data_IF_319392434030
#
_entry.id   IF_319392434030
#
_cell.length_a   1.000
_cell.length_b   1.000
_cell.length_c   1.000
_cell.angle_alpha   90.00
_cell.angle_beta   90.00
_cell.angle_gamma   90.00
#
_symmetry.space_group_name_H-M   'P 1'
#
loop_
_entity.id
_entity.type
_entity.pdbx_description
1 polymer ?
#
# COMPACT_ATOMS: atom_id res chain seq x y z
N UNK A 1 -1.86 -11.54 22.11
CA UNK A 1 -2.06 -11.48 20.63
C UNK A 1 -0.74 -11.53 19.61
N UNK A 2 -0.57 -12.38 18.74
CA UNK A 2 0.77 -12.11 18.46
C UNK A 2 0.27 -11.03 16.48
N UNK A 3 1.02 -9.67 16.78
CA UNK A 3 0.62 -8.96 15.83
C UNK A 3 1.93 -8.97 14.17
N UNK A 4 1.86 -8.63 13.48
CA UNK A 4 2.53 -8.91 12.31
C UNK A 4 2.53 -7.57 11.40
N UNK A 5 3.63 -7.06 11.18
CA UNK A 5 3.85 -5.98 10.01
C UNK A 5 4.20 -6.16 9.04
N UNK A 6 3.08 -5.39 8.19
CA UNK A 6 3.59 -5.64 7.08
C UNK A 6 3.87 -4.41 6.03
N UNK A 7 5.18 -4.88 5.65
CA UNK A 7 6.28 -3.73 5.15
C UNK A 7 6.00 -4.06 3.40
N UNK A 8 5.46 -3.04 2.45
CA UNK A 8 5.06 -2.59 1.16
C UNK A 8 6.11 -1.51 1.17
N UNK A 9 7.10 -1.90 -0.14
CA UNK A 9 8.41 -0.92 -0.97
C UNK A 9 7.75 -0.85 -2.61
N UNK A 10 7.67 -0.05 -2.75
CA UNK A 10 7.23 0.54 -4.00
C UNK A 10 7.88 1.32 -4.89
N UNK A 11 7.98 1.42 -6.19
CA UNK A 11 8.45 2.26 -7.31
C UNK A 11 8.25 2.28 -8.51
N UNK A 12 7.44 4.12 -8.54
CA UNK A 12 6.12 3.92 -9.18
C UNK A 12 6.95 4.41 -10.46
N UNK A 13 7.10 4.22 -11.76
CA UNK A 13 7.32 5.27 -13.20
C UNK A 13 6.27 5.59 -14.12
N UNK A 14 5.73 6.86 -14.14
CA UNK A 14 4.95 7.60 -14.77
C UNK A 14 5.48 9.08 -15.06
N UNK A 15 4.49 9.31 -16.63
CA UNK A 15 4.65 10.83 -17.22
C UNK A 15 3.46 11.63 -16.78
N UNK A 16 2.73 10.90 -15.66
CA UNK A 16 1.63 12.17 -14.91
C UNK A 16 1.31 11.83 -13.76
N UNK A 17 0.47 12.23 -12.91
CA UNK A 17 0.00 12.02 -11.66
C UNK A 17 -0.46 10.85 -11.47
N UNK A 18 -0.06 10.48 -10.38
CA UNK A 18 -0.82 9.19 -9.76
C UNK A 18 -1.18 9.44 -8.26
N UNK A 19 -2.33 8.51 -8.05
CA UNK A 19 -2.14 8.40 -6.07
C UNK A 19 -2.56 7.17 -5.72
N UNK A 20 -1.82 6.76 -4.70
CA UNK A 20 -2.40 5.88 -3.76
C UNK A 20 -2.73 5.89 -2.68
N UNK A 21 -3.40 4.70 -2.01
CA UNK A 21 -3.78 4.34 -0.91
C UNK A 21 -3.23 3.01 -0.49
N UNK A 22 -3.86 2.77 0.92
CA UNK A 22 -3.66 1.66 1.55
C UNK A 22 -4.94 1.33 2.64
N UNK A 23 -5.61 0.50 2.43
CA UNK A 23 -6.77 0.02 3.48
C UNK A 23 -6.26 -1.73 3.47
N UNK A 24 -7.14 -1.61 4.92
CA UNK A 24 -7.16 -3.30 5.46
C UNK A 24 -8.50 -3.20 5.55
N UNK A 25 -8.69 -4.57 4.66
CA UNK A 25 -10.01 -5.50 4.50
C UNK A 25 -10.27 -6.51 5.57
N UNK A 26 -10.69 -6.39 6.52
CA UNK A 26 -11.37 -7.37 7.07
C UNK A 26 -11.83 -8.55 6.68
N UNK A 27 -11.95 -9.71 7.33
CA UNK A 27 -13.40 -10.97 7.03
C UNK A 27 -14.29 -10.80 6.62
N UNK A 28 -15.01 -9.85 7.34
CA UNK A 28 -16.17 -9.50 7.39
C UNK A 28 -16.66 -8.14 6.61
N UNK A 29 -15.81 -7.79 5.57
CA UNK A 29 -15.96 -6.93 4.84
C UNK A 29 -16.10 -5.20 5.53
N UNK A 30 -15.22 -5.25 6.69
CA UNK A 30 -14.67 -4.16 7.29
C UNK A 30 -13.76 -3.21 6.82
N UNK A 31 -13.84 -2.46 5.85
CA UNK A 31 -12.74 -1.70 5.76
C UNK A 31 -12.39 -0.42 6.44
N UNK A 32 -10.51 -0.41 7.28
CA UNK A 32 -9.93 -0.03 7.87
C UNK A 32 -8.96 1.07 6.58
N UNK A 33 -9.07 2.22 6.59
CA UNK A 33 -8.12 3.03 5.67
C UNK A 33 -6.68 2.80 7.45
N UNK A 34 -5.64 2.58 6.02
CA UNK A 34 -4.17 2.38 6.53
C UNK A 34 -3.34 3.26 6.19
N UNK A 35 -3.65 3.73 5.00
CA UNK A 35 -2.75 4.98 4.41
C UNK A 35 -4.18 5.79 3.36
N UNK A 36 -3.83 6.99 4.11
CA UNK A 36 -4.86 7.99 3.13
C UNK A 36 -4.30 8.02 1.53
N UNK A 37 -5.51 8.43 0.73
CA UNK A 37 -5.34 9.04 -0.59
C UNK A 37 -4.19 10.02 -0.73
N UNK A 38 -3.27 9.56 -1.59
CA UNK A 38 -1.61 10.31 -1.15
C UNK A 38 -1.18 10.84 -3.04
N UNK A 39 -0.85 11.97 -3.21
CA UNK A 39 -0.08 12.03 -5.14
C UNK A 39 1.27 10.95 -4.50
N UNK A 40 1.80 10.80 -5.25
CA UNK A 40 3.48 10.15 -5.98
C UNK A 40 3.54 11.09 -6.02
N UNK A 41 5.15 11.90 -5.71
CA UNK A 41 5.47 12.62 -5.75
C UNK A 41 6.42 13.01 -6.78
N UNK A 42 7.12 11.71 -7.06
CA UNK A 42 8.39 11.45 -8.39
C UNK A 42 8.20 10.29 -9.03
N UNK A 43 8.90 10.64 -10.41
CA UNK A 43 9.13 9.69 -11.48
C UNK A 43 10.16 9.09 -10.62
N UNK A 44 9.80 7.47 -10.14
CA UNK A 44 10.80 6.45 -9.85
C UNK A 44 10.81 7.19 -7.99
N UNK A 45 10.45 7.23 -7.79
CA UNK A 45 10.65 7.58 -6.29
C UNK A 45 10.36 6.12 -5.52
N UNK A 46 10.76 6.08 -4.36
CA UNK A 46 10.72 4.66 -3.43
C UNK A 46 9.60 5.14 -2.51
N UNK A 47 8.51 4.59 -2.41
CA UNK A 47 7.48 4.57 -1.38
C UNK A 47 7.86 3.22 -0.47
N UNK A 48 7.86 3.46 0.75
CA UNK A 48 8.23 2.46 1.91
C UNK A 48 7.10 2.61 2.84
N UNK A 49 5.99 1.85 3.19
CA UNK A 49 4.97 1.80 4.10
C UNK A 49 4.90 0.69 5.09
N UNK A 50 4.88 0.70 6.21
CA UNK A 50 4.66 -0.22 7.37
C UNK A 50 3.02 -0.36 8.10
N UNK A 51 3.06 -1.28 7.83
CA UNK A 51 1.31 -1.59 8.54
C UNK A 51 1.45 -2.50 9.82
N UNK A 52 1.10 -2.39 11.38
CA UNK A 52 0.92 -3.33 11.99
C UNK A 52 -0.66 -4.26 12.06
N UNK A 53 -0.74 -4.91 11.64
CA UNK A 53 -2.28 -5.70 11.99
C UNK A 53 -2.17 -6.65 13.01
N UNK A 54 -3.72 -6.93 13.89
CA UNK A 54 -3.68 -7.77 14.81
C UNK A 54 -4.52 -8.67 14.64
N UNK A 55 -5.28 -8.90 13.24
CA UNK A 55 -6.64 -9.21 12.98
C UNK A 55 -5.98 -10.11 11.82
N UNK A 56 -6.84 -10.98 11.29
CA UNK A 56 -6.57 -12.05 9.83
C UNK A 56 -7.74 -10.81 9.06
N UNK A 57 -6.89 -10.56 7.24
CA UNK A 57 -7.56 -9.51 6.43
C UNK A 57 -5.96 -9.19 5.90
N UNK A 58 -7.01 -8.52 4.31
CA UNK A 58 -5.96 -8.47 3.81
C UNK A 58 -5.95 -6.96 3.44
N UNK A 59 -4.03 -6.61 3.17
CA UNK A 59 -3.85 -5.19 2.82
C UNK A 59 -4.38 -4.85 1.25
N UNK A 60 -4.97 -4.13 1.08
CA UNK A 60 -5.43 -3.85 -0.63
C UNK A 60 -4.84 -2.08 -0.77
N UNK A 61 -3.47 -2.08 -1.42
CA UNK A 61 -3.24 -1.33 -1.88
C UNK A 61 -4.17 -1.16 -3.25
N UNK A 62 -4.31 0.29 -3.26
CA UNK A 62 -4.61 0.93 -4.86
C UNK A 62 -3.75 2.31 -5.19
N UNK A 63 -3.70 1.75 -6.25
CA UNK A 63 -3.08 2.93 -7.56
C UNK A 63 -4.24 3.71 -8.59
N UNK A 64 -4.50 4.96 -8.45
CA UNK A 64 -5.31 5.70 -9.21
C UNK A 64 -4.54 6.14 -10.35
N UNK A 65 -4.97 5.55 -11.25
CA UNK A 65 -4.76 6.29 -12.81
C UNK A 65 -5.55 6.82 -13.57
N UNK A 66 -6.31 7.88 -13.24
CA UNK A 66 -7.06 8.74 -13.78
C UNK A 66 -7.17 9.01 -15.31
N UNK A 67 -5.54 8.94 -15.79
CA UNK A 67 -4.96 9.73 -17.32
C UNK A 67 -5.42 8.48 -17.84
N UNK A 68 -5.41 7.56 -17.56
CA UNK A 68 -5.14 6.04 -18.44
C UNK A 68 -3.86 6.16 -19.14
N UNK A 69 -2.92 6.82 -19.46
CA UNK A 69 -1.71 6.84 -19.73
C UNK A 69 -0.89 5.69 -18.85
N UNK A 70 0.10 5.09 -19.70
CA UNK A 70 0.50 3.74 -19.27
C UNK A 70 1.78 4.40 -18.29
N UNK A 71 1.69 3.48 -17.20
CA UNK A 71 2.76 3.28 -16.29
C UNK A 71 3.63 1.84 -15.56
N UNK A 72 4.38 2.18 -14.78
CA UNK A 72 4.99 1.18 -14.57
C UNK A 72 5.14 0.66 -13.19
N UNK A 73 4.73 -0.19 -12.50
CA UNK A 73 4.67 -0.44 -10.61
C UNK A 73 5.46 -1.30 -10.61
N UNK A 74 6.38 -1.04 -9.53
CA UNK A 74 7.12 -2.25 -9.18
C UNK A 74 7.11 -2.16 -7.33
N UNK A 75 6.96 -3.27 -6.82
CA UNK A 75 6.71 -3.50 -5.41
C UNK A 75 7.21 -4.76 -5.10
N UNK A 76 7.27 -4.89 -3.80
CA UNK A 76 7.29 -5.91 -2.62
C UNK A 76 6.67 -5.71 -1.69
N UNK A 77 6.27 -6.95 -1.28
CA UNK A 77 5.47 -7.25 0.26
C UNK A 77 5.97 -8.12 0.65
N UNK A 78 6.61 -7.74 2.00
CA UNK A 78 7.57 -8.40 2.85
C UNK A 78 6.55 -8.50 3.92
N UNK A 79 5.69 -10.01 4.55
CA UNK A 79 5.24 -10.15 6.16
C UNK A 79 6.54 -9.99 7.02
N UNK A 80 6.30 -9.67 8.54
CA UNK A 80 6.84 -10.01 9.50
C UNK A 80 6.44 -10.05 10.96
N UNK A 81 6.57 -11.09 11.38
CA UNK A 81 5.95 -11.43 13.08
C UNK A 81 6.43 -10.57 13.87
N UNK A 82 5.67 -9.44 14.68
CA UNK A 82 6.16 -9.05 15.35
C UNK A 82 6.00 -8.98 16.76
N UNK A 83 7.07 -9.67 17.98
CA UNK A 83 6.69 -9.77 19.15
C UNK A 83 6.79 -8.20 19.90
N UNK A 84 5.65 -7.61 20.20
CA UNK A 84 5.49 -6.62 20.93
C UNK A 84 5.59 -7.21 22.45
#
# INVERSE_FOLDING_TARGET
MKKREIVLKMRVFAQHQLMYKADFVLIVDVVKVLHPRMKIKGDGQVISQSFIVNRPGTVLLTFDNSTKKKALLVYKCCRKTVQI
#
